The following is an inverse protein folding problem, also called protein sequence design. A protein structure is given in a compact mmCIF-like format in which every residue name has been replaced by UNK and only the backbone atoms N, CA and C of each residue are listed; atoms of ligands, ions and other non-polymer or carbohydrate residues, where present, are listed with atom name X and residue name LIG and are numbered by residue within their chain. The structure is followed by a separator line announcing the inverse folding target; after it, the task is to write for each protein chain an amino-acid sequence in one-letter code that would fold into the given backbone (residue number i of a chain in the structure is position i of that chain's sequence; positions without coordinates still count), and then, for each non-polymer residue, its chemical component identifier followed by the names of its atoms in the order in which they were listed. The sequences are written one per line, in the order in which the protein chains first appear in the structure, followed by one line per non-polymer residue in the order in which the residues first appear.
data_IF_477680951771
#
_entry.id   IF_477680951771
#
_cell.length_a   1.000
_cell.length_b   1.000
_cell.length_c   1.000
_cell.angle_alpha   90.00
_cell.angle_beta   90.00
_cell.angle_gamma   90.00
#
_symmetry.space_group_name_H-M   'P 1'
#
loop_
_entity.id
_entity.type
_entity.pdbx_description
1 polymer ?
#
# COMPACT_ATOMS: atom_id res chain seq x y z
N UNK A 1 8.80 -0.83 9.56
CA UNK A 1 8.48 0.31 8.22
C UNK A 1 6.78 -0.37 9.75
N UNK A 2 6.07 0.71 10.24
CA UNK A 2 5.20 1.01 10.42
C UNK A 2 4.01 1.42 9.16
N UNK A 3 4.03 0.89 8.02
CA UNK A 3 3.13 0.84 6.96
C UNK A 3 2.15 1.45 8.06
N UNK A 4 1.05 1.93 7.72
CA UNK A 4 0.22 2.56 7.82
C UNK A 4 -0.90 1.73 7.76
N UNK A 5 -0.31 0.01 6.93
CA UNK A 5 -1.66 -0.90 6.94
C UNK A 5 -1.83 -1.10 8.34
N UNK A 6 -1.29 -0.87 9.66
CA UNK A 6 -1.71 -1.32 10.71
C UNK A 6 -3.24 -1.42 11.20
N UNK A 7 -4.17 -0.07 10.41
CA UNK A 7 -5.42 -0.04 10.21
C UNK A 7 -5.90 -0.94 9.01
N UNK A 8 -5.68 -2.01 9.09
CA UNK A 8 -6.60 -2.83 8.24
C UNK A 8 -8.11 -2.71 8.37
N UNK A 9 -8.66 -3.76 7.43
CA UNK A 9 -9.91 -3.81 7.09
C UNK A 9 -10.59 -3.99 8.45
N UNK A 10 -11.26 -3.48 9.59
CA UNK A 10 -12.22 -3.77 10.30
C UNK A 10 -13.52 -3.99 9.75
N UNK A 11 -13.62 -6.09 10.14
CA UNK A 11 -14.60 -6.67 9.16
C UNK A 11 -16.45 -6.11 9.69
N UNK A 12 -16.22 -5.70 11.37
CA UNK A 12 -17.94 -5.36 11.73
C UNK A 12 -18.33 -4.17 11.43
N UNK A 13 -16.96 -3.69 10.87
CA UNK A 13 -17.31 -1.63 10.56
C UNK A 13 -17.80 -1.76 9.09
N UNK A 14 -17.53 -2.64 8.40
CA UNK A 14 -17.42 -2.46 7.00
C UNK A 14 -16.14 -1.38 6.67
N UNK A 15 -15.19 -0.78 7.18
CA UNK A 15 -14.22 0.44 6.73
C UNK A 15 -13.33 -0.04 6.80
N UNK A 16 -12.59 0.32 5.58
CA UNK A 16 -11.07 -0.13 4.75
C UNK A 16 -10.31 0.91 5.03
N UNK A 17 -9.27 1.15 5.57
CA UNK A 17 -8.68 2.28 5.59
C UNK A 17 -7.14 1.75 5.08
N UNK A 18 -7.19 1.18 4.78
CA UNK A 18 -5.42 0.22 4.23
C UNK A 18 -5.55 -0.11 3.00
N UNK A 19 -6.24 -0.99 2.02
CA UNK A 19 -6.55 -1.43 1.22
C UNK A 19 -5.88 -3.23 1.17
N UNK A 20 -5.75 -3.36 2.87
CA UNK A 20 -5.28 -5.04 2.67
C UNK A 20 -6.39 -5.87 3.54
N UNK A 21 -6.69 -6.99 2.50
CA UNK A 21 -7.45 -7.88 3.35
C UNK A 21 -6.64 -8.82 3.76
N UNK A 22 -6.10 -8.72 4.78
CA UNK A 22 -5.85 -9.90 5.34
C UNK A 22 -5.81 -11.03 6.03
N UNK A 23 -7.38 -11.99 5.39
CA UNK A 23 -7.95 -12.55 5.79
C UNK A 23 -7.44 -13.80 6.71
N UNK A 24 -6.74 -13.83 7.65
CA UNK A 24 -6.04 -14.66 7.89
C UNK A 24 -5.40 -13.78 9.44
N UNK A 25 -6.34 -12.56 10.21
CA UNK A 25 -5.19 -12.78 11.72
C UNK A 25 -5.30 -13.25 12.71
N UNK A 26 -4.64 -13.65 13.06
CA UNK A 26 -4.50 -14.69 14.87
C UNK A 26 -5.38 -13.86 15.45
N UNK A 27 -6.13 -14.71 16.28
CA UNK A 27 -6.64 -14.75 17.39
C UNK A 27 -6.39 -12.92 18.72
N UNK A 28 -4.92 -13.35 18.83
CA UNK A 28 -4.17 -12.63 19.39
C UNK A 28 -4.17 -11.36 18.73
N UNK A 29 -3.97 -11.15 17.84
CA UNK A 29 -4.27 -9.47 16.98
C UNK A 29 -5.22 -9.00 17.73
N UNK A 30 -6.79 -9.65 17.19
CA UNK A 30 -7.98 -8.89 18.13
C UNK A 30 -8.05 -8.61 19.19
N UNK A 31 -7.15 -9.29 20.31
CA UNK A 31 -7.50 -8.78 21.91
C UNK A 31 -5.96 -7.66 21.78
N UNK A 32 -5.18 -7.42 21.33
CA UNK A 32 -4.11 -6.51 21.29
C UNK A 32 -4.66 -4.75 20.45
N UNK A 33 -5.82 -4.77 19.12
CA UNK A 33 -6.15 -4.27 18.96
C UNK A 33 -7.70 -3.54 19.70
N UNK A 34 -8.05 -4.57 20.18
CA UNK A 34 -9.25 -4.31 21.45
C UNK A 34 -8.60 -3.73 22.57
N UNK A 35 -7.64 -3.91 23.51
CA UNK A 35 -6.68 -3.25 24.31
C UNK A 35 -6.60 -1.97 24.11
N UNK A 36 -5.89 -1.56 22.66
CA UNK A 36 -5.47 -0.26 22.12
C UNK A 36 -6.52 0.45 21.96
N UNK A 37 -7.14 0.13 21.62
CA UNK A 37 -8.16 0.71 20.59
C UNK A 37 -9.24 1.07 21.97
N UNK A 38 -9.52 0.66 23.28
CA UNK A 38 -9.89 0.80 24.21
C UNK A 38 -8.99 1.93 24.99
N UNK A 39 -7.87 1.82 24.96
CA UNK A 39 -7.18 3.15 25.54
C UNK A 39 -6.98 3.98 24.76
N UNK A 40 -6.78 3.92 23.49
CA UNK A 40 -7.29 5.04 22.54
C UNK A 40 -8.98 5.85 22.95
N UNK A 41 -9.89 5.31 22.95
CA UNK A 41 -10.88 5.95 23.04
C UNK A 41 -10.93 6.70 25.16
N UNK A 42 -9.96 5.86 25.81
CA UNK A 42 -10.26 6.32 26.53
C UNK A 42 -9.85 7.73 27.45
N UNK A 43 -8.47 7.83 26.05
CA UNK A 43 -7.71 9.12 26.30
C UNK A 43 -8.32 10.18 25.09
N UNK A 44 -9.08 9.48 24.06
CA UNK A 44 -9.62 10.99 23.27
C UNK A 44 -10.79 11.22 24.39
N UNK A 45 -11.65 10.51 24.99
CA UNK A 45 -12.61 11.18 26.11
C UNK A 45 -11.65 11.85 26.89
N UNK A 46 -10.58 11.51 27.71
CA UNK A 46 -9.53 12.23 28.89
C UNK A 46 -9.32 13.97 27.74
N UNK A 47 -8.72 13.89 26.75
CA UNK A 47 -8.45 15.17 26.18
C UNK A 47 -9.53 15.73 25.71
N UNK A 48 -10.41 15.07 25.34
CA UNK A 48 -11.97 16.23 25.19
C UNK A 48 -12.17 16.75 25.90
N UNK A 49 -12.63 15.68 27.17
CA UNK A 49 -13.38 16.85 28.80
C UNK A 49 -12.28 18.01 29.06
N UNK A 50 -10.33 18.00 28.91
CA UNK A 50 -9.81 18.51 29.60
C UNK A 50 -10.03 19.56 28.10
N UNK A 51 -10.40 19.56 27.25
CA UNK A 51 -10.05 20.86 25.92
C UNK A 51 -11.63 21.62 26.58
N UNK A 52 -12.34 20.42 26.59
CA UNK A 52 -13.78 21.43 27.05
C UNK A 52 -13.86 22.60 28.34
N UNK A 53 -13.30 21.94 28.83
CA UNK A 53 -13.16 22.27 30.54
C UNK A 53 -12.23 23.60 30.75
N UNK A 54 -11.39 23.78 29.87
CA UNK A 54 -10.12 24.76 29.16
C UNK A 54 -11.00 25.53 28.28
N UNK A 55 -12.23 25.75 27.89
CA UNK A 55 -12.75 26.68 27.13
C UNK A 55 -12.45 26.63 25.77
N UNK A 56 -11.19 26.08 25.25
CA UNK A 56 -10.15 26.12 23.71
C UNK A 56 -11.23 25.54 23.23
N UNK A 57 -12.00 24.40 22.76
CA UNK A 57 -12.43 23.65 21.88
C UNK A 57 -12.60 24.02 21.15
N UNK A 58 -13.16 25.60 20.69
CA UNK A 58 -14.09 26.44 19.73
C UNK A 58 -12.45 26.55 18.88
N UNK A 59 -11.33 27.27 19.37
CA UNK A 59 -10.49 27.62 18.62
C UNK A 59 -10.13 26.38 18.16
N UNK A 60 -10.15 25.12 18.72
CA UNK A 60 -9.46 23.85 18.41
C UNK A 60 -10.38 23.54 16.99
N UNK A 61 -11.93 23.46 17.25
CA UNK A 61 -12.51 23.25 16.15
C UNK A 61 -12.55 24.35 15.11
N UNK A 62 -12.11 25.13 15.00
CA UNK A 62 -11.93 26.43 14.02
C UNK A 62 -10.69 26.16 12.90
N UNK A 63 -9.64 25.95 13.79
CA UNK A 63 -8.18 25.63 12.99
C UNK A 63 -9.01 24.02 12.22
N UNK A 64 -8.83 23.11 12.94
CA UNK A 64 -9.18 21.83 11.88
C UNK A 64 -9.86 21.93 11.10
N UNK A 65 -10.93 22.64 10.99
CA UNK A 65 -12.19 22.58 10.22
C UNK A 65 -11.03 23.56 8.65
N UNK A 66 -10.19 24.51 9.11
CA UNK A 66 -10.06 25.43 8.46
C UNK A 66 -8.85 24.37 7.43
N UNK A 67 -7.99 23.64 8.81
CA UNK A 67 -6.91 22.79 7.89
C UNK A 67 -7.49 21.48 7.42
N UNK A 68 -8.47 21.04 7.70
CA UNK A 68 -9.27 19.89 6.55
C UNK A 68 -9.86 20.46 5.37
N UNK A 69 -10.41 21.15 5.35
CA UNK A 69 -11.04 22.48 4.44
C UNK A 69 -9.92 22.64 3.37
N UNK A 70 -8.49 22.55 3.75
CA UNK A 70 -7.51 23.25 2.87
C UNK A 70 -6.52 21.77 2.36
N UNK A 71 -6.82 21.17 3.15
CA UNK A 71 -6.55 19.34 2.64
C UNK A 71 -7.56 18.92 1.46
N UNK A 72 -8.75 19.41 2.04
CA UNK A 72 -10.33 18.35 0.91
C UNK A 72 -10.08 19.36 -0.17
N UNK A 73 -9.89 20.91 -0.15
CA UNK A 73 -9.51 21.42 -1.57
C UNK A 73 -8.37 21.24 -2.27
N UNK A 74 -7.43 21.15 -1.40
CA UNK A 74 -6.22 21.07 -2.08
C UNK A 74 -6.09 19.52 -3.07
N UNK A 75 -6.56 18.67 -2.52
CA UNK A 75 -6.78 16.90 -3.09
C UNK A 75 -7.84 17.46 -4.10
N UNK A 76 -9.09 17.93 -3.79
CA UNK A 76 -9.89 18.33 -5.36
C UNK A 76 -9.49 18.91 -6.14
N UNK A 77 -8.15 19.70 -6.22
CA UNK A 77 -7.47 20.33 -7.21
C UNK A 77 -6.52 19.71 -8.28
N UNK A 78 -6.45 18.89 -7.47
CA UNK A 78 -5.10 17.44 -7.76
C UNK A 78 -5.77 15.77 -8.23
N UNK A 79 -6.73 15.80 -8.89
CA UNK A 79 -7.74 14.42 -9.08
C UNK A 79 -6.64 13.43 -9.66
N UNK A 80 -5.94 13.56 -9.97
CA UNK A 80 -4.62 12.67 -10.03
C UNK A 80 -3.48 11.75 -9.24
N UNK A 81 -3.56 12.76 -8.04
CA UNK A 81 -2.94 12.40 -6.76
C UNK A 81 -3.77 11.31 -6.02
N UNK A 82 -3.58 10.38 -5.22
CA UNK A 82 -3.77 9.71 -4.05
C UNK A 82 -3.58 10.33 -3.10
N UNK A 83 -4.93 10.42 -1.60
CA UNK A 83 -4.60 10.84 -0.49
C UNK A 83 -3.74 10.00 -0.16
N UNK A 84 -2.50 10.24 0.56
CA UNK A 84 -1.92 9.12 1.48
C UNK A 84 -1.02 10.31 2.51
N UNK A 85 -1.94 10.07 3.61
CA UNK A 85 -1.24 10.68 5.11
C UNK A 85 -0.34 10.06 5.80
N UNK A 86 1.23 10.48 6.02
CA UNK A 86 1.68 9.66 6.85
C UNK A 86 2.01 9.73 8.19
N UNK A 87 2.10 9.11 8.78
CA UNK A 87 2.34 9.46 10.47
C UNK A 87 3.57 10.54 10.74
N UNK A 88 4.49 11.28 10.27
CA UNK A 88 5.01 12.37 10.23
C UNK A 88 3.44 13.37 10.66
N UNK A 89 2.74 13.32 9.47
CA UNK A 89 1.75 14.33 9.90
C UNK A 89 0.53 14.16 10.92
N UNK A 90 0.40 13.24 11.08
CA UNK A 90 -0.21 12.59 12.76
C UNK A 90 0.06 13.61 13.72
N UNK A 91 1.81 13.02 13.79
CA UNK A 91 2.40 13.49 14.79
C UNK A 91 2.55 15.02 14.79
N UNK A 92 2.36 16.01 14.40
CA UNK A 92 2.63 16.90 13.74
C UNK A 92 0.91 17.68 14.31
N UNK A 93 -0.19 16.85 13.73
CA UNK A 93 -1.44 17.38 14.02
C UNK A 93 -2.33 17.08 15.63
N UNK A 94 -1.33 15.85 16.08
CA UNK A 94 -1.64 15.63 17.90
C UNK A 94 -1.39 16.69 18.77
N UNK A 95 0.05 17.27 18.41
CA UNK A 95 1.08 18.39 19.55
C UNK A 95 -0.14 19.36 19.68
N UNK A 96 -0.75 20.07 18.46
CA UNK A 96 -1.70 21.38 18.87
C UNK A 96 -2.55 21.29 19.88
N UNK A 97 -3.59 20.27 19.80
CA UNK A 97 -4.86 20.01 20.17
C UNK A 97 -4.64 19.06 21.31
N UNK A 98 -3.16 19.28 22.24
CA UNK A 98 -2.62 18.49 23.74
C UNK A 98 -1.84 19.67 24.02
N UNK A 99 -1.71 20.97 23.78
CA UNK A 99 -1.29 21.76 24.32
C UNK A 99 -1.90 22.49 25.73
N UNK A 100 -2.14 21.48 26.88
CA UNK A 100 -2.54 21.68 28.09
C UNK A 100 -1.62 20.72 29.02
N UNK A 101 -1.53 21.22 30.21
CA UNK A 101 -0.76 20.79 31.04
C UNK A 101 -1.49 19.65 31.97
N UNK A 102 -1.62 18.45 31.24
CA UNK A 102 -1.91 17.12 31.98
C UNK A 102 -1.38 16.17 32.03
N UNK A 103 -1.13 14.88 32.41
CA UNK A 103 -0.37 13.58 32.07
C UNK A 103 -0.98 13.04 30.80
N UNK A 104 -2.44 12.86 30.83
CA UNK A 104 -2.47 12.28 29.00
C UNK A 104 -2.73 13.31 27.91
N UNK A 105 -1.95 14.57 28.45
CA UNK A 105 -1.61 15.74 27.07
C UNK A 105 -0.30 15.05 27.02
N UNK A 106 0.24 15.04 28.15
CA UNK A 106 1.96 15.07 27.86
C UNK A 106 2.21 13.61 27.24
N UNK A 107 1.70 12.66 27.74
CA UNK A 107 1.78 11.38 27.01
C UNK A 107 1.49 11.30 25.50
N UNK A 108 0.52 12.17 25.12
CA UNK A 108 -0.09 12.04 23.71
C UNK A 108 1.20 12.82 23.00
N UNK A 109 1.60 13.74 23.66
CA UNK A 109 2.60 14.75 22.76
C UNK A 109 3.85 13.86 22.76
N UNK A 110 4.45 12.95 23.58
CA UNK A 110 5.16 12.01 23.44
C UNK A 110 5.06 11.11 22.40
N UNK A 111 3.98 10.93 22.30
CA UNK A 111 3.55 9.58 21.38
C UNK A 111 3.77 10.33 20.13
N UNK A 112 2.63 11.67 19.65
CA UNK A 112 2.88 12.61 18.41
C UNK A 112 4.63 13.02 18.05
N UNK A 113 5.52 13.55 19.14
CA UNK A 113 6.30 14.08 18.89
C UNK A 113 7.22 12.29 18.11
N UNK A 114 6.98 11.47 19.14
CA UNK A 114 7.88 10.51 18.63
C UNK A 114 7.58 9.55 17.09
N UNK A 115 6.06 10.01 16.86
CA UNK A 115 5.74 9.63 15.32
C UNK A 115 6.29 10.89 14.32
N UNK A 116 6.28 11.81 14.72
CA UNK A 116 6.71 12.61 13.95
C UNK A 116 8.47 12.67 13.74
N UNK A 117 9.28 12.57 14.79
CA UNK A 117 10.43 12.38 14.50
C UNK A 117 11.09 11.28 13.89
N UNK A 118 10.43 9.90 14.16
CA UNK A 118 10.82 8.73 13.67
C UNK A 118 10.59 8.87 11.47
N UNK A 119 9.03 9.69 11.70
CA UNK A 119 8.64 9.79 10.35
C UNK A 119 9.40 10.54 9.15
N UNK A 120 9.91 11.41 10.27
CA UNK A 120 10.66 13.12 9.53
C UNK A 120 12.09 11.82 9.10
N UNK A 121 12.94 11.57 10.37
CA UNK A 121 14.15 10.95 10.33
C UNK A 121 14.08 9.72 9.22
N UNK A 122 13.40 9.18 8.89
CA UNK A 122 12.83 8.00 7.64
C UNK A 122 12.88 8.17 6.60
N UNK A 123 11.85 9.53 6.43
CA UNK A 123 10.87 9.34 5.12
C UNK A 123 11.71 10.89 4.76
N UNK A 124 11.78 11.94 5.78
CA UNK A 124 11.61 13.32 5.74
C UNK A 124 10.39 13.94 5.23
N UNK A 125 10.06 15.22 4.97
CA UNK A 125 8.65 15.81 4.27
C UNK A 125 8.52 15.42 3.17
N UNK A 126 7.24 14.61 3.16
CA UNK A 126 6.66 14.43 2.11
C UNK A 126 5.17 15.17 2.03
N UNK A 127 4.56 15.29 1.31
CA UNK A 127 3.29 15.88 0.86
C UNK A 127 2.20 14.91 1.04
N UNK A 128 1.02 14.44 1.86
CA UNK A 128 -0.50 14.24 1.79
C UNK A 128 -0.81 13.57 0.54
N UNK A 129 -0.38 14.65 -0.65
CA UNK A 129 -0.72 14.20 -2.11
C UNK A 129 0.64 13.59 -3.10
N UNK A 130 -0.20 11.93 -2.69
CA UNK A 130 0.88 11.35 -3.70
C UNK A 130 0.45 11.10 -4.94
N UNK A 131 1.37 10.99 -6.08
CA UNK A 131 1.40 10.70 -7.11
C UNK A 131 1.52 9.04 -7.35
N UNK A 132 0.09 8.27 -7.44
CA UNK A 132 0.34 7.27 -7.92
C UNK A 132 1.74 6.44 -8.86
N UNK A 133 2.40 6.15 -8.68
CA UNK A 133 3.71 5.16 -9.26
C UNK A 133 2.68 4.34 -10.61
N UNK A 134 3.17 5.17 -12.10
CA UNK A 134 2.76 4.80 -12.97
C UNK A 134 2.38 3.00 -13.20
N UNK A 135 3.33 2.01 -12.67
CA UNK A 135 3.45 0.85 -12.45
C UNK A 135 2.26 0.55 -11.54
N UNK A 136 1.44 1.00 -10.63
CA UNK A 136 -0.38 0.79 -10.33
C UNK A 136 -0.96 1.14 -11.15
N UNK A 137 -0.78 2.12 -11.87
CA UNK A 137 -2.07 2.12 -12.91
C UNK A 137 -2.24 1.44 -13.81
N UNK A 138 -1.27 0.24 -14.08
CA UNK A 138 -0.85 -0.70 -15.28
C UNK A 138 -1.94 -1.75 -14.78
N UNK A 139 -2.94 -2.66 -15.68
CA UNK A 139 -3.37 -3.30 -15.43
C UNK A 139 -2.25 -5.26 -14.94
N UNK A 140 -2.75 -5.78 -14.26
CA UNK A 140 -2.27 -6.43 -13.93
C UNK A 140 -2.71 -8.04 -14.11
N UNK A 141 -1.84 -9.34 -14.54
CA UNK A 141 -2.65 -10.38 -14.61
C UNK A 141 -3.21 -11.02 -13.45
N UNK A 142 -4.44 -11.63 -13.53
CA UNK A 142 -5.20 -11.94 -12.63
C UNK A 142 -4.63 -13.51 -12.36
N UNK A 143 -4.45 -14.06 -13.63
CA UNK A 143 -4.21 -15.56 -13.78
C UNK A 143 -2.97 -15.70 -14.14
N UNK A 144 -1.72 -17.14 -13.34
CA UNK A 144 -0.58 -17.69 -13.44
C UNK A 144 -0.55 -17.69 -15.39
N UNK A 145 0.63 -17.10 -15.83
CA UNK A 145 0.90 -17.88 -17.10
C UNK A 145 0.83 -19.39 -17.50
N UNK A 146 0.51 -20.07 -18.48
CA UNK A 146 0.32 -21.70 -18.53
C UNK A 146 1.71 -21.90 -19.44
N UNK A 147 2.62 -22.75 -18.84
CA UNK A 147 3.59 -23.51 -19.27
C UNK A 147 2.99 -24.67 -20.37
N UNK A 148 3.43 -24.84 -21.47
CA UNK A 148 2.81 -26.02 -22.69
C UNK A 148 4.44 -26.30 -23.18
N UNK A 149 4.42 -27.79 -23.78
CA UNK A 149 5.43 -28.21 -24.55
C UNK A 149 6.76 -27.60 -23.80
N UNK A 150 6.91 -28.35 -22.63
CA UNK A 150 7.86 -28.83 -21.72
C UNK A 150 8.98 -29.66 -22.35
N UNK A 151 10.14 -29.26 -22.59
CA UNK A 151 11.34 -30.36 -22.96
C UNK A 151 12.84 -30.29 -21.87
N UNK A 152 13.94 -30.78 -22.30
CA UNK A 152 14.74 -30.72 -21.20
C UNK A 152 15.66 -29.56 -21.75
N UNK A 153 15.18 -28.71 -22.98
CA UNK A 153 15.86 -27.61 -23.10
C UNK A 153 15.26 -26.05 -23.47
N UNK A 154 13.54 -26.37 -22.88
CA UNK A 154 12.90 -25.03 -23.51
C UNK A 154 11.62 -25.64 -23.08
N UNK A 155 10.41 -24.17 -23.53
CA UNK A 155 9.07 -25.01 -23.22
C UNK A 155 8.50 -23.58 -23.44
N UNK A 156 7.22 -23.66 -23.43
CA UNK A 156 5.89 -22.92 -24.40
C UNK A 156 5.25 -22.23 -23.52
N UNK A 157 5.73 -20.46 -22.77
CA UNK A 157 4.51 -19.97 -21.58
C UNK A 157 3.79 -19.21 -22.74
N UNK A 158 2.68 -19.32 -21.97
CA UNK A 158 1.02 -19.10 -22.54
C UNK A 158 0.53 -17.73 -21.47
N UNK A 159 -0.09 -16.94 -21.67
CA UNK A 159 -0.64 -15.93 -20.97
C UNK A 159 -1.86 -15.29 -21.64
N UNK A 160 -2.86 -15.17 -20.66
CA UNK A 160 -4.18 -14.17 -21.10
C UNK A 160 -3.87 -12.94 -21.53
N UNK A 161 -4.42 -12.27 -22.22
CA UNK A 161 -4.36 -10.93 -22.49
C UNK A 161 -5.03 -9.93 -21.54
N UNK A 162 -4.14 -9.22 -20.89
CA UNK A 162 -4.75 -7.80 -20.33
C UNK A 162 -5.24 -7.48 -21.19
N UNK A 163 -6.88 -7.19 -20.81
CA UNK A 163 -7.86 -6.55 -22.29
C UNK A 163 -6.97 -5.08 -22.32
N UNK A 164 -7.91 -4.25 -22.87
CA UNK A 164 -7.44 -3.25 -24.28
C UNK A 164 -7.80 -1.58 -23.24
N UNK A 165 -7.40 -2.28 -22.18
CA UNK A 165 -6.49 -0.87 -20.62
C UNK A 165 -6.52 -0.22 -21.86
N UNK A 166 -6.22 0.93 -21.24
CA UNK A 166 -5.44 2.36 -22.23
C UNK A 166 -3.98 2.26 -21.48
N UNK A 167 -3.39 1.48 -20.90
CA UNK A 167 -2.06 1.34 -20.29
C UNK A 167 -1.31 0.47 -20.69
N UNK A 168 -1.63 -1.07 -21.29
CA UNK A 168 -1.27 -1.71 -21.37
C UNK A 168 -0.92 -1.99 -23.12
N UNK A 169 0.64 -1.67 -23.31
CA UNK A 169 0.77 -2.04 -24.87
C UNK A 169 2.09 -3.27 -25.57
N UNK A 170 2.44 -3.52 -24.08
CA UNK A 170 3.12 -4.90 -24.24
C UNK A 170 3.47 -5.71 -23.01
N UNK A 171 3.78 -6.86 -22.74
CA UNK A 171 4.23 -7.79 -22.21
C UNK A 171 5.66 -7.92 -21.31
N UNK A 172 6.21 -8.07 -20.29
CA UNK A 172 7.28 -8.68 -19.79
C UNK A 172 7.62 -9.96 -19.25
N UNK A 173 7.67 -10.85 -19.91
CA UNK A 173 7.72 -12.49 -19.29
C UNK A 173 9.24 -12.41 -18.38
N UNK A 174 9.06 -13.04 -17.47
CA UNK A 174 10.25 -12.78 -16.19
C UNK A 174 10.44 -14.86 -15.95
N UNK A 175 11.28 -15.28 -16.21
CA UNK A 175 12.13 -16.44 -15.45
C UNK A 175 12.76 -16.50 -14.37
N UNK A 176 12.02 -16.87 -13.46
CA UNK A 176 13.23 -16.58 -11.91
C UNK A 176 13.11 -14.96 -11.79
N UNK A 177 12.72 -14.74 -12.00
CA UNK A 177 12.74 -13.12 -11.92
C UNK A 177 13.13 -12.27 -12.88
N UNK A 178 14.19 -12.87 -13.87
CA UNK A 178 15.24 -12.04 -14.91
C UNK A 178 14.15 -11.98 -16.05
N UNK A 179 13.93 -10.91 -16.55
CA UNK A 179 13.30 -10.31 -17.97
C UNK A 179 13.89 -11.58 -19.43
N UNK A 180 12.93 -11.95 -20.10
CA UNK A 180 13.83 -13.54 -20.98
C UNK A 180 12.96 -12.67 -22.26
N UNK A 181 11.67 -12.09 -22.02
CA UNK A 181 10.84 -11.20 -23.50
C UNK A 181 10.03 -10.29 -22.97
N UNK A 182 10.19 -9.19 -24.21
CA UNK A 182 9.29 -8.24 -23.87
C UNK A 182 8.52 -7.68 -25.28
N UNK A 183 7.25 -7.39 -25.50
CA UNK A 183 6.71 -7.68 -26.91
C UNK A 183 4.97 -7.73 -26.15
N UNK A 184 4.50 -7.78 -27.58
CA UNK A 184 2.86 -7.62 -27.63
C UNK A 184 2.66 -9.01 -27.86
N UNK A 185 3.20 -10.28 -27.75
CA UNK A 185 2.77 -11.38 -28.19
C UNK A 185 2.53 -12.18 -26.66
N UNK A 186 1.19 -13.09 -26.63
CA UNK A 186 0.96 -13.53 -25.43
C UNK A 186 1.64 -14.98 -25.26
N UNK A 187 2.15 -15.74 -26.36
CA UNK A 187 2.81 -17.06 -26.23
C UNK A 187 4.55 -16.94 -26.72
N UNK A 188 5.08 -17.41 -26.15
CA UNK A 188 6.39 -17.34 -26.10
C UNK A 188 7.23 -18.06 -26.28
N UNK A 189 7.93 -19.11 -26.96
CA UNK A 189 9.05 -20.11 -26.52
C UNK A 189 10.34 -19.64 -26.11
N UNK A 190 10.47 -20.16 -24.64
CA UNK A 190 12.29 -20.33 -24.02
C UNK A 190 12.77 -21.50 -24.11
N UNK A 191 14.14 -20.71 -24.74
CA UNK A 191 14.95 -21.83 -24.66
C UNK A 191 16.02 -21.76 -24.20
N UNK A 192 17.34 -23.00 -24.08
CA UNK A 192 18.03 -22.89 -23.71
C UNK A 192 18.07 -23.37 -21.88
N UNK A 193 17.35 -23.75 -21.61
CA UNK A 193 16.92 -24.57 -20.01
C UNK A 193 18.15 -25.72 -19.80
N UNK A 194 18.03 -25.37 -18.44
CA UNK A 194 18.60 -26.64 -18.17
C UNK A 194 17.82 -27.59 -17.83
N UNK A 195 18.47 -28.90 -17.69
CA UNK A 195 17.22 -30.14 -17.70
C UNK A 195 17.04 -30.51 -16.46
N UNK A 196 16.07 -30.77 -15.95
CA UNK A 196 15.95 -31.77 -14.10
C UNK A 196 15.59 -30.04 -13.36
N UNK A 197 15.43 -28.74 -13.47
CA UNK A 197 15.56 -27.68 -13.33
C UNK A 197 14.06 -26.69 -13.36
N UNK A 198 13.50 -26.57 -12.09
CA UNK A 198 12.56 -26.10 -11.86
C UNK A 198 12.26 -24.34 -11.91
N UNK A 199 11.62 -24.00 -12.79
CA UNK A 199 11.67 -22.53 -13.21
C UNK A 199 10.34 -21.87 -13.03
N UNK A 200 10.31 -20.59 -12.34
CA UNK A 200 9.26 -19.66 -11.76
C UNK A 200 9.32 -18.59 -12.84
N UNK A 201 7.82 -18.79 -13.21
CA UNK A 201 7.31 -17.68 -14.49
C UNK A 201 6.20 -16.70 -14.11
N UNK A 202 6.60 -15.52 -14.73
CA UNK A 202 5.34 -14.56 -14.24
C UNK A 202 5.50 -13.45 -15.38
N UNK A 203 3.98 -12.79 -15.46
CA UNK A 203 4.00 -11.67 -16.49
C UNK A 203 3.63 -10.33 -15.94
N UNK A 204 4.27 -9.22 -16.50
CA UNK A 204 3.68 -8.20 -16.26
C UNK A 204 3.56 -6.96 -17.30
N UNK A 205 2.11 -6.76 -17.42
CA UNK A 205 1.98 -5.58 -18.39
C UNK A 205 3.28 -4.67 -18.45
N UNK A 206 3.30 -3.63 -19.56
CA UNK A 206 3.89 -2.73 -20.15
C UNK A 206 3.31 -1.51 -20.37
N UNK A 207 3.26 -0.25 -20.31
CA UNK A 207 2.76 0.90 -20.31
C UNK A 207 3.58 1.53 -21.90
N UNK A 208 2.75 2.18 -22.31
CA UNK A 208 3.44 2.92 -23.93
C UNK A 208 3.98 3.48 -23.52
N UNK A 209 4.44 4.19 -22.35
CA UNK A 209 5.51 4.96 -21.92
C UNK A 209 6.89 4.35 -21.22
N UNK A 210 6.65 2.94 -21.68
CA UNK A 210 7.97 1.73 -21.36
C UNK A 210 7.87 1.41 -19.67
N UNK A 211 7.01 1.75 -18.75
CA UNK A 211 7.45 1.25 -17.19
C UNK A 211 6.28 -0.21 -17.37
N UNK A 212 7.18 -0.93 -16.57
CA UNK A 212 6.54 -1.87 -16.45
C UNK A 212 5.98 -1.82 -15.10
N UNK A 213 4.46 -2.15 -15.39
CA UNK A 213 3.57 -2.75 -14.43
C UNK A 213 4.28 -4.26 -13.33
N UNK A 214 3.05 -4.52 -12.59
CA UNK A 214 3.34 -5.58 -11.58
C UNK A 214 3.21 -6.58 -11.91
N UNK A 215 3.91 -8.11 -11.78
CA UNK A 215 3.96 -9.16 -12.00
C UNK A 215 3.06 -9.54 -11.34
N UNK A 216 2.13 -10.19 -12.59
CA UNK A 216 1.06 -10.90 -11.70
C UNK A 216 0.96 -12.33 -10.75
N UNK A 217 0.30 -13.37 -10.79
CA UNK A 217 0.68 -14.49 -9.76
C UNK A 217 1.34 -15.41 -10.71
N UNK A 218 2.71 -15.85 -9.81
CA UNK A 218 3.59 -17.14 -10.42
C UNK A 218 3.45 -18.50 -10.84
N UNK A 219 3.33 -18.88 -11.94
CA UNK A 219 3.33 -20.38 -12.19
C UNK A 219 5.35 -21.19 -11.97
N UNK A 220 4.67 -22.24 -12.04
CA UNK A 220 6.48 -23.11 -12.51
C UNK A 220 6.27 -24.27 -13.19
N UNK A 221 7.16 -24.41 -13.36
CA UNK A 221 7.19 -26.06 -14.48
C UNK A 221 8.96 -26.33 -14.16
N UNK A 222 8.62 -27.65 -14.33
CA UNK A 222 9.78 -28.32 -14.22
C UNK A 222 10.74 -29.35 -15.47
N UNK A 223 11.52 -28.59 -16.31
CA UNK A 223 12.20 -29.17 -17.33
C UNK A 223 12.43 -31.08 -16.96
N UNK A 224 12.25 -31.46 -18.38
CA UNK A 224 12.35 -33.03 -18.51
C UNK A 224 13.97 -33.14 -18.15
N UNK A 225 14.41 -34.81 -17.70
CA UNK A 225 15.61 -35.17 -17.87
C UNK A 225 15.82 -35.04 -19.34
N UNK A 226 17.35 -35.84 -19.64
CA UNK A 226 17.88 -35.77 -21.02
C UNK A 226 17.54 -37.33 -21.29
#
# INVERSE_FOLDING_TARGET
MINMNLIGYIPWLNVDLGGFEEVNANAGTYVVFTIVGIGAVFLVFTLSRSLYRAGTWKKCVVMYVVMVTSVLVSWALFPSTSFHLHHTMLGAFIIPITAFPTPAAAFSQAIGLGCFVQGYARWGWYSYLDTIPTYMTIAVPENAPNTTNVSSSGATVVWEPLGSEEAVEAYSLRLNRVEVYRGVDTSVVISNLEPNMTYFVGVAGVASWGTDGRVGPLSNFTTLEI
#
